data_IF_508796413720
#
_entry.id   IF_508796413720
#
_cell.length_a   1.000
_cell.length_b   1.000
_cell.length_c   1.000
_cell.angle_alpha   90.00
_cell.angle_beta   90.00
_cell.angle_gamma   90.00
#
_symmetry.space_group_name_H-M   'P 1'
#
loop_
_entity.id
_entity.type
_entity.pdbx_description
1 polymer ?
#
# COMPACT_ATOMS: atom_id res chain seq x y z
N UNK A 1 7.60 58.35 9.19
CA UNK A 1 6.36 58.80 8.52
C UNK A 1 5.08 57.90 9.72
N UNK A 2 4.23 58.66 10.58
CA UNK A 2 3.18 58.10 10.74
C UNK A 2 3.17 56.39 10.99
N UNK A 3 3.02 56.47 12.81
CA UNK A 3 2.10 56.70 14.11
C UNK A 3 0.89 56.56 13.91
N UNK A 4 0.56 55.78 15.12
CA UNK A 4 -0.60 55.40 15.97
C UNK A 4 -1.75 54.52 15.19
N UNK A 5 -2.63 53.72 15.90
CA UNK A 5 -3.13 53.32 17.10
C UNK A 5 -4.08 52.15 17.32
N UNK A 6 -3.71 51.10 18.49
CA UNK A 6 -4.74 50.85 19.93
C UNK A 6 -6.12 50.90 19.24
N UNK A 7 -6.42 49.73 19.62
CA UNK A 7 -7.79 49.53 20.66
C UNK A 7 -7.34 47.58 21.60
N UNK A 8 -7.03 48.52 22.75
CA UNK A 8 -7.54 46.81 23.83
C UNK A 8 -8.82 47.20 24.72
N UNK A 9 -8.77 46.09 25.07
CA UNK A 9 -10.31 46.30 26.56
C UNK A 9 -11.70 46.43 26.05
N UNK A 10 -12.22 45.23 27.18
CA UNK A 10 -12.81 45.74 28.38
C UNK A 10 -13.12 44.42 29.15
N UNK A 11 -13.09 44.03 30.19
CA UNK A 11 -13.34 42.81 30.91
C UNK A 11 -14.93 43.21 31.76
N UNK A 12 -15.30 42.26 32.53
CA UNK A 12 -16.01 41.61 33.61
C UNK A 12 -17.54 41.99 33.59
N UNK A 13 -18.11 40.94 34.41
CA UNK A 13 -19.03 40.83 35.31
C UNK A 13 -20.36 41.41 35.22
N UNK A 14 -21.84 40.75 35.30
CA UNK A 14 -22.63 40.97 36.78
C UNK A 14 -23.98 39.50 36.36
N UNK A 15 -23.46 38.97 37.88
CA UNK A 15 -24.84 37.89 38.02
C UNK A 15 -25.47 38.59 38.50
N UNK A 16 -26.80 38.38 38.24
CA UNK A 16 -28.24 38.27 38.78
C UNK A 16 -29.27 36.68 38.41
N UNK A 17 -29.59 35.70 38.97
CA UNK A 17 -30.51 35.71 40.00
C UNK A 17 -31.55 36.03 40.72
N UNK A 18 -32.32 34.65 40.49
CA UNK A 18 -33.72 34.27 41.21
C UNK A 18 -34.22 33.06 40.25
N UNK A 19 -33.97 31.80 41.68
CA UNK A 19 -35.03 31.61 42.61
C UNK A 19 -35.79 30.77 41.66
N UNK A 20 -36.03 29.62 42.11
CA UNK A 20 -37.02 28.49 42.37
C UNK A 20 -38.56 28.09 41.33
N UNK A 21 -38.98 26.77 41.74
CA UNK A 21 -39.09 25.76 42.31
C UNK A 21 -40.86 25.12 41.14
N UNK A 22 -40.18 23.69 40.75
CA UNK A 22 -41.71 22.50 41.23
C UNK A 22 -41.10 21.42 40.44
N UNK A 23 -41.60 20.41 40.31
CA UNK A 23 -40.67 18.98 41.12
C UNK A 23 -40.94 17.74 40.19
N UNK A 24 -40.39 17.28 40.82
CA UNK A 24 -40.31 15.00 40.53
C UNK A 24 -41.58 14.91 39.54
N UNK A 25 -40.81 13.54 39.08
CA UNK A 25 -40.72 12.21 39.36
C UNK A 25 -40.76 11.46 37.98
N UNK A 26 -40.02 10.08 37.76
CA UNK A 26 -39.42 8.99 38.65
C UNK A 26 -38.38 8.09 37.38
N UNK A 27 -37.30 7.52 37.42
CA UNK A 27 -36.48 7.09 36.51
C UNK A 27 -36.97 5.45 36.21
N UNK A 28 -37.40 4.55 35.52
CA UNK A 28 -36.18 4.11 35.46
C UNK A 28 -34.98 3.78 34.00
N UNK A 29 -33.79 3.46 33.87
CA UNK A 29 -32.45 3.20 33.36
C UNK A 29 -32.83 2.39 32.25
N UNK A 30 -31.92 2.44 30.76
CA UNK A 30 -31.17 1.48 30.40
C UNK A 30 -30.16 1.66 29.84
N UNK A 31 -29.19 1.68 30.50
CA UNK A 31 -27.44 1.66 30.09
C UNK A 31 -27.40 1.54 28.67
N UNK A 32 -26.95 2.46 27.89
CA UNK A 32 -25.52 2.11 26.65
C UNK A 32 -24.65 3.57 26.47
N UNK A 33 -23.74 3.72 27.27
CA UNK A 33 -22.75 4.36 26.57
C UNK A 33 -22.46 3.77 25.57
N UNK A 34 -22.28 5.25 24.45
CA UNK A 34 -21.81 4.71 23.43
C UNK A 34 -20.22 5.98 23.28
N UNK A 35 -19.54 5.06 24.01
CA UNK A 35 -17.94 5.42 23.85
C UNK A 35 -17.11 5.71 22.74
N UNK A 36 -16.67 6.19 22.35
CA UNK A 36 -15.61 6.85 21.61
C UNK A 36 -15.39 5.81 20.34
N UNK A 37 -15.27 6.21 19.09
CA UNK A 37 -14.72 5.86 17.72
C UNK A 37 -14.07 6.78 17.32
N UNK A 38 -12.61 7.08 17.78
CA UNK A 38 -11.61 7.33 17.14
C UNK A 38 -11.33 6.88 16.24
N UNK A 39 -10.86 7.27 14.47
CA UNK A 39 -10.38 6.69 13.80
C UNK A 39 -9.48 5.77 13.42
N UNK A 40 -9.17 4.67 13.49
CA UNK A 40 -8.34 3.93 13.42
C UNK A 40 -7.52 4.35 12.27
N UNK A 41 -6.07 4.76 12.01
CA UNK A 41 -5.49 4.67 10.68
C UNK A 41 -5.49 3.65 9.89
N UNK A 42 -6.46 3.90 8.89
CA UNK A 42 -6.23 3.04 7.86
C UNK A 42 -4.95 2.65 7.38
N UNK A 43 -4.52 1.34 7.72
CA UNK A 43 -3.20 1.21 7.11
C UNK A 43 -2.98 1.21 5.71
N UNK A 44 -2.40 2.63 5.80
CA UNK A 44 -1.50 2.66 4.25
C UNK A 44 -0.99 1.54 3.55
N UNK A 45 -1.76 1.12 2.34
CA UNK A 45 -0.87 -0.30 1.85
C UNK A 45 0.52 0.58 1.50
N UNK A 46 1.17 -0.46 2.26
CA UNK A 46 2.47 -0.40 1.59
C UNK A 46 2.63 0.29 0.48
N UNK A 47 2.79 1.26 -0.41
CA UNK A 47 3.06 1.75 -1.71
C UNK A 47 4.65 0.82 -1.95
N UNK A 48 4.61 -0.19 -2.24
CA UNK A 48 6.04 -0.41 -3.04
C UNK A 48 6.99 0.42 -3.77
N UNK A 49 7.61 1.11 -3.09
CA UNK A 49 8.66 2.06 -2.97
C UNK A 49 9.61 1.61 -4.01
N UNK A 50 9.38 0.97 -4.95
CA UNK A 50 10.21 0.81 -6.14
C UNK A 50 10.25 1.82 -7.34
N UNK A 51 11.40 2.31 -7.38
CA UNK A 51 11.73 3.11 -8.66
C UNK A 51 10.75 2.39 -9.77
N UNK A 52 10.31 2.93 -10.66
CA UNK A 52 9.44 2.57 -11.93
C UNK A 52 11.23 2.18 -12.91
N UNK A 53 11.19 0.66 -12.99
CA UNK A 53 12.04 0.27 -13.70
C UNK A 53 12.57 0.85 -15.51
N UNK A 54 13.59 1.60 -15.35
CA UNK A 54 14.27 1.72 -16.70
C UNK A 54 14.38 1.26 -17.70
N UNK A 55 14.03 0.64 -18.76
CA UNK A 55 14.23 0.08 -20.07
C UNK A 55 15.93 0.36 -20.52
N UNK A 56 16.60 -0.73 -20.50
CA UNK A 56 18.18 -0.42 -21.07
C UNK A 56 18.45 -1.07 -22.05
N UNK A 57 17.57 -1.75 -22.43
CA UNK A 57 18.03 -2.52 -24.08
C UNK A 57 16.69 -3.57 -24.25
N UNK A 58 16.41 -4.03 -25.61
CA UNK A 58 15.32 -5.17 -26.09
C UNK A 58 16.29 -5.83 -26.84
N UNK A 59 15.92 -7.38 -26.33
CA UNK A 59 16.87 -8.51 -27.09
C UNK A 59 15.84 -9.38 -27.36
N UNK A 60 15.49 -9.69 -28.58
CA UNK A 60 13.96 -10.71 -28.89
C UNK A 60 12.86 -10.16 -27.86
N UNK A 61 12.45 -11.46 -27.67
CA UNK A 61 11.40 -11.36 -26.77
C UNK A 61 11.85 -10.77 -25.14
N UNK A 62 12.95 -10.17 -24.98
CA UNK A 62 13.22 -9.69 -23.32
C UNK A 62 13.83 -8.32 -23.61
N UNK A 63 13.31 -7.60 -22.41
CA UNK A 63 13.52 -6.61 -22.20
C UNK A 63 14.64 -6.40 -21.03
N UNK A 64 15.64 -5.77 -21.05
CA UNK A 64 16.82 -5.53 -19.85
C UNK A 64 16.41 -4.28 -19.48
N UNK A 65 16.25 -4.18 -17.87
CA UNK A 65 15.73 -3.35 -17.06
C UNK A 65 16.79 -2.95 -15.76
N UNK A 66 16.82 -1.36 -15.32
CA UNK A 66 17.21 -1.49 -13.87
C UNK A 66 16.32 -0.30 -13.26
N UNK A 67 16.40 -1.06 -12.24
CA UNK A 67 15.83 -0.12 -10.90
C UNK A 67 16.76 0.50 -9.68
N UNK A 68 16.18 1.15 -8.78
CA UNK A 68 16.93 1.34 -7.50
C UNK A 68 15.69 1.82 -6.22
N UNK A 69 15.19 0.46 -6.24
CA UNK A 69 13.92 0.32 -5.03
C UNK A 69 15.25 0.52 -4.09
N UNK A 70 14.41 2.12 -2.46
CA UNK A 70 15.11 1.95 -1.73
C UNK A 70 16.67 2.57 -1.71
N UNK A 71 17.16 2.84 -3.16
CA UNK A 71 18.59 3.18 -3.56
C UNK A 71 19.19 1.95 -3.68
N UNK A 72 18.99 1.06 -3.51
CA UNK A 72 19.69 -0.38 -3.94
C UNK A 72 19.43 -0.74 -5.74
N UNK A 73 20.47 -0.62 -6.24
CA UNK A 73 20.28 -0.96 -7.65
C UNK A 73 20.33 -2.57 -7.97
N UNK A 74 19.07 -2.92 -8.86
CA UNK A 74 18.52 -4.01 -9.65
C UNK A 74 18.65 -3.95 -11.23
N UNK A 75 19.43 -5.10 -11.35
CA UNK A 75 19.23 -5.41 -12.86
C UNK A 75 18.54 -6.11 -13.45
N UNK A 76 17.80 -6.67 -14.10
CA UNK A 76 16.79 -7.77 -14.88
C UNK A 76 16.92 -7.72 -16.13
N UNK A 77 16.71 -8.84 -16.54
CA UNK A 77 15.75 -9.26 -17.85
C UNK A 77 14.22 -9.74 -17.80
N UNK A 78 13.37 -9.24 -18.62
CA UNK A 78 12.17 -9.67 -18.21
C UNK A 78 11.74 -9.91 -19.55
N UNK A 79 11.13 -11.41 -19.85
CA UNK A 79 10.30 -11.64 -20.87
C UNK A 79 9.02 -11.67 -20.34
N UNK A 80 7.76 -11.90 -21.42
CA UNK A 80 6.50 -12.12 -21.33
C UNK A 80 6.34 -13.14 -22.40
N UNK A 81 5.27 -14.34 -22.01
CA UNK A 81 4.94 -15.27 -22.63
C UNK A 81 4.61 -14.88 -24.15
N UNK A 82 4.50 -15.34 -24.99
CA UNK A 82 3.89 -15.29 -26.35
C UNK A 82 2.35 -15.46 -26.84
N UNK A 83 2.14 -16.40 -25.74
CA UNK A 83 0.96 -17.35 -25.47
C UNK A 83 0.30 -17.28 -24.01
N UNK A 84 -0.90 -17.48 -23.72
CA UNK A 84 -0.72 -17.39 -22.02
C UNK A 84 -2.70 -18.02 -22.20
N UNK A 85 -2.82 -19.57 -22.91
CA UNK A 85 -3.40 -20.43 -23.17
C UNK A 85 -3.89 -20.94 -21.33
N UNK A 86 -5.33 -21.16 -21.08
CA UNK A 86 -5.78 -22.02 -19.89
C UNK A 86 -6.36 -23.31 -20.11
N UNK A 87 -6.14 -24.11 -19.08
CA UNK A 87 -7.20 -25.48 -19.24
C UNK A 87 -7.61 -25.41 -17.93
N UNK A 88 -9.31 -25.28 -17.97
CA UNK A 88 -9.85 -25.46 -19.04
C UNK A 88 -10.08 -23.70 -19.51
N UNK A 89 -10.36 -23.42 -20.53
CA UNK A 89 -10.03 -22.42 -21.55
C UNK A 89 -11.25 -21.00 -20.34
N UNK A 90 -10.42 -19.61 -20.48
CA UNK A 90 -10.97 -18.77 -20.00
C UNK A 90 -11.33 -18.25 -18.29
N UNK A 91 -10.01 -19.48 -17.95
CA UNK A 91 -10.10 -18.95 -16.27
C UNK A 91 -8.76 -17.80 -15.65
N UNK A 92 -9.56 -17.06 -15.22
CA UNK A 92 -8.70 -16.47 -14.48
C UNK A 92 -7.22 -16.88 -14.13
N UNK A 93 -6.49 -15.45 -14.58
CA UNK A 93 -4.95 -16.04 -14.75
C UNK A 93 -3.93 -14.49 -14.47
N UNK A 94 -3.32 -13.97 -13.59
CA UNK A 94 -2.15 -13.07 -13.50
C UNK A 94 -1.27 -13.16 -14.81
N UNK A 95 -0.50 -11.96 -15.46
CA UNK A 95 0.03 -11.88 -16.19
C UNK A 95 1.59 -12.44 -16.13
N UNK A 96 1.84 -13.32 -16.39
CA UNK A 96 2.68 -14.20 -15.81
C UNK A 96 4.42 -13.45 -16.81
N UNK A 97 5.13 -13.84 -16.01
CA UNK A 97 6.65 -13.09 -16.76
C UNK A 97 7.74 -14.38 -16.15
N UNK A 98 9.18 -14.05 -16.88
CA UNK A 98 10.01 -14.63 -16.44
C UNK A 98 11.25 -13.52 -16.18
N UNK A 99 12.55 -13.79 -15.27
CA UNK A 99 13.00 -12.55 -14.44
C UNK A 99 14.22 -13.39 -15.10
N UNK A 100 15.23 -13.07 -15.04
CA UNK A 100 16.68 -12.87 -14.34
C UNK A 100 17.10 -11.94 -14.08
N UNK A 101 17.33 -11.76 -12.62
CA UNK A 101 17.55 -10.67 -11.93
C UNK A 101 18.99 -10.94 -11.25
N UNK A 102 20.01 -9.71 -11.10
CA UNK A 102 21.15 -9.56 -10.18
C UNK A 102 20.87 -8.25 -9.21
N UNK A 103 21.48 -8.80 -8.37
CA UNK A 103 20.70 -7.65 -6.75
C UNK A 103 22.14 -7.71 -6.25
N UNK A 104 23.33 -6.95 -6.77
CA UNK A 104 24.74 -6.51 -6.25
C UNK A 104 24.10 -6.03 -4.60
N UNK A 105 23.25 -5.63 -4.10
CA UNK A 105 23.57 -5.24 -2.42
C UNK A 105 23.18 -6.61 -2.05
N UNK A 106 22.76 -7.68 -2.13
CA UNK A 106 22.46 -8.46 -1.50
C UNK A 106 23.17 -10.02 -2.37
N UNK A 107 24.31 -9.72 -3.22
CA UNK A 107 25.30 -10.81 -3.59
C UNK A 107 24.46 -11.67 -4.46
N UNK A 108 23.33 -11.45 -5.19
CA UNK A 108 22.56 -12.41 -5.96
C UNK A 108 22.74 -11.99 -7.38
N UNK A 109 23.48 -12.76 -8.04
CA UNK A 109 23.64 -12.88 -9.49
C UNK A 109 23.06 -13.80 -10.05
N UNK A 110 22.02 -13.71 -11.35
CA UNK A 110 21.20 -14.76 -12.11
C UNK A 110 20.44 -15.59 -12.01
N UNK A 111 19.48 -14.44 -10.75
CA UNK A 111 18.84 -15.82 -9.99
C UNK A 111 17.21 -15.25 -11.11
N UNK A 112 16.94 -16.55 -11.35
CA UNK A 112 15.89 -16.89 -12.19
C UNK A 112 14.56 -16.74 -11.58
N UNK A 113 13.62 -16.01 -11.91
CA UNK A 113 12.15 -16.00 -11.13
C UNK A 113 11.36 -15.81 -11.72
N UNK A 114 10.11 -17.22 -11.92
CA UNK A 114 8.80 -17.19 -12.79
C UNK A 114 7.94 -16.42 -11.84
N UNK A 115 6.77 -15.37 -12.54
CA UNK A 115 5.17 -15.52 -12.00
C UNK A 115 4.78 -15.95 -13.01
N UNK A 116 4.01 -17.19 -12.33
CA UNK A 116 2.74 -18.20 -13.38
C UNK A 116 2.01 -17.51 -13.33
N UNK A 117 1.69 -16.47 -12.45
CA UNK A 117 0.41 -15.82 -12.54
C UNK A 117 -0.44 -16.68 -12.14
N UNK A 118 -0.62 -17.37 -11.13
CA UNK A 118 -1.54 -18.20 -10.20
C UNK A 118 -1.11 -18.42 -8.80
N UNK A 119 -2.02 -18.54 -7.61
CA UNK A 119 -1.29 -18.56 -6.40
C UNK A 119 -0.87 -20.30 -6.21
N UNK A 120 0.20 -20.13 -6.00
CA UNK A 120 0.16 -21.50 -5.60
C UNK A 120 0.30 -21.99 -3.89
N UNK A 121 -0.25 -23.20 -3.78
CA UNK A 121 -0.41 -23.90 -2.65
C UNK A 121 0.78 -23.51 -1.84
N UNK A 122 0.85 -23.22 -0.45
CA UNK A 122 1.70 -23.43 0.46
C UNK A 122 2.13 -25.27 0.64
N UNK A 123 3.49 -24.93 0.65
CA UNK A 123 4.01 -26.47 0.69
C UNK A 123 4.05 -27.78 -0.83
N UNK A 124 3.41 -26.68 -1.84
CA UNK A 124 3.35 -27.52 -3.22
C UNK A 124 4.76 -27.32 -3.60
N UNK A 125 5.28 -28.57 -4.19
CA UNK A 125 6.30 -28.89 -4.87
C UNK A 125 6.56 -28.11 -6.50
N UNK A 126 7.62 -26.86 -6.79
CA UNK A 126 7.69 -26.68 -8.34
C UNK A 126 8.29 -27.26 -9.12
N UNK A 127 8.38 -27.25 -10.33
CA UNK A 127 9.17 -28.03 -11.48
C UNK A 127 9.41 -27.02 -12.62
N UNK A 128 10.80 -26.52 -12.63
CA UNK A 128 11.13 -25.81 -13.94
C UNK A 128 12.06 -26.56 -14.89
N UNK A 129 11.84 -27.03 -16.12
CA UNK A 129 12.51 -27.76 -17.29
C UNK A 129 12.95 -26.52 -18.30
N UNK A 130 13.80 -26.23 -18.80
CA UNK A 130 14.13 -25.53 -19.88
C UNK A 130 14.67 -26.23 -21.17
N UNK A 131 13.74 -26.34 -22.35
CA UNK A 131 14.11 -27.23 -23.29
C UNK A 131 13.41 -28.12 -23.11
N UNK A 132 12.78 -28.98 -24.13
CA UNK A 132 12.40 -30.13 -24.30
C UNK A 132 13.10 -31.42 -24.37
N UNK A 133 13.19 -32.17 -23.16
CA UNK A 133 14.18 -33.74 -23.13
C UNK A 133 13.17 -34.49 -22.69
#
# INVERSE_FOLDING_TARGET
MAVRQILTSLAACVLCGIISLAPTQAAPKKDAAKEAAKPAPSAAAAAAGGAEPTLIGQFGTWGAYTASPNGKKVCFALAKPSSSKTNPPNRPRDPAYAFISTRPAEKVVNEVSIMIGYTVKPGSESTLQVGGG
#
